data_IF_622475467998
#
_entry.id   IF_622475467998
#
_cell.length_a   1.000
_cell.length_b   1.000
_cell.length_c   1.000
_cell.angle_alpha   90.00
_cell.angle_beta   90.00
_cell.angle_gamma   90.00
#
_symmetry.space_group_name_H-M   'P 1'
#
loop_
_entity.id
_entity.type
_entity.pdbx_description
1 polymer ?
#
# COMPACT_ATOMS: atom_id res chain seq x y z
N UNK A 1 -5.38 -19.52 11.56
CA UNK A 1 -4.39 -20.56 12.48
C UNK A 1 -4.73 -20.44 14.32
N UNK A 2 -5.10 -21.46 14.87
CA UNK A 2 -5.31 -21.54 16.24
C UNK A 2 -3.99 -21.76 16.73
N UNK A 3 -3.22 -21.06 18.13
CA UNK A 3 -2.29 -20.96 18.73
C UNK A 3 -2.08 -22.19 19.64
N UNK A 4 -2.65 -23.32 19.36
CA UNK A 4 -2.51 -24.67 20.36
C UNK A 4 -2.43 -25.62 19.12
N UNK A 5 -2.23 -25.57 17.51
CA UNK A 5 -2.22 -26.71 16.68
C UNK A 5 -0.70 -26.76 16.51
N UNK A 6 -0.51 -27.65 16.57
CA UNK A 6 1.34 -28.12 16.37
C UNK A 6 1.36 -27.75 14.82
N UNK A 7 2.57 -27.01 14.59
CA UNK A 7 3.24 -26.77 13.18
C UNK A 7 3.15 -27.82 12.26
N UNK A 8 2.66 -28.08 10.83
CA UNK A 8 1.49 -29.12 10.04
C UNK A 8 2.57 -28.47 8.43
N UNK A 9 3.02 -29.89 7.74
CA UNK A 9 2.89 -28.99 6.45
C UNK A 9 2.04 -28.36 5.77
N UNK A 10 1.10 -28.52 6.06
CA UNK A 10 -0.23 -27.00 5.86
C UNK A 10 0.37 -26.04 6.10
N UNK A 11 0.90 -25.49 6.81
CA UNK A 11 1.44 -24.62 7.09
C UNK A 11 2.86 -24.08 6.33
N UNK A 12 3.58 -24.78 6.05
CA UNK A 12 4.58 -24.58 5.04
C UNK A 12 3.95 -24.25 3.86
N UNK A 13 3.09 -25.01 3.28
CA UNK A 13 2.61 -24.81 1.87
C UNK A 13 1.86 -23.54 2.00
N UNK A 14 1.35 -22.71 3.22
CA UNK A 14 0.85 -21.70 2.80
C UNK A 14 1.95 -20.52 3.05
N UNK A 15 3.08 -21.06 4.14
CA UNK A 15 4.31 -20.16 4.08
C UNK A 15 4.67 -19.80 2.68
N UNK A 16 5.23 -20.75 1.96
CA UNK A 16 5.65 -21.19 0.87
C UNK A 16 4.78 -20.32 -0.21
N UNK A 17 3.41 -20.70 -0.27
CA UNK A 17 2.64 -19.76 -1.28
C UNK A 17 2.45 -17.87 -0.75
N UNK A 18 2.86 -18.13 0.35
CA UNK A 18 2.65 -16.45 0.87
C UNK A 18 4.07 -15.25 0.53
N UNK A 19 5.15 -16.27 0.23
CA UNK A 19 6.70 -16.24 -0.13
C UNK A 19 6.77 -15.81 -1.83
N UNK A 20 6.01 -17.08 -2.48
CA UNK A 20 5.46 -16.67 -3.75
C UNK A 20 4.86 -15.63 -4.14
N UNK A 21 3.55 -14.91 -3.64
CA UNK A 21 3.12 -14.06 -3.74
C UNK A 21 3.50 -12.63 -3.24
N UNK A 22 4.78 -12.47 -2.76
CA UNK A 22 5.72 -11.39 -2.69
C UNK A 22 6.64 -11.46 -3.42
N UNK A 23 7.11 -12.37 -3.86
CA UNK A 23 8.52 -12.35 -4.81
C UNK A 23 9.50 -12.82 -3.71
N UNK A 24 9.06 -13.55 -2.72
CA UNK A 24 10.24 -13.78 -2.17
C UNK A 24 10.86 -14.80 -1.68
N UNK A 25 10.06 -16.25 -2.76
CA UNK A 25 10.25 -17.44 -2.46
C UNK A 25 11.68 -17.58 -2.16
N UNK A 26 12.94 -17.52 -3.25
CA UNK A 26 14.38 -17.57 -3.27
C UNK A 26 14.67 -16.99 -1.86
N UNK A 27 14.06 -16.52 -0.60
CA UNK A 27 14.65 -15.86 0.22
C UNK A 27 14.38 -16.59 1.51
N UNK A 28 13.81 -17.56 1.48
CA UNK A 28 12.97 -18.35 2.42
C UNK A 28 14.16 -18.81 3.64
N UNK A 29 15.47 -19.46 3.14
CA UNK A 29 16.53 -19.51 4.06
C UNK A 29 17.33 -18.25 4.45
N UNK A 30 17.19 -17.07 4.38
CA UNK A 30 17.86 -15.84 4.11
C UNK A 30 17.65 -15.40 5.44
N UNK A 31 18.58 -15.05 6.28
CA UNK A 31 18.75 -14.36 7.69
C UNK A 31 17.45 -13.31 7.80
N UNK A 32 16.88 -12.96 8.36
CA UNK A 32 16.18 -11.56 8.06
C UNK A 32 16.50 -10.58 8.08
N UNK A 33 17.81 -10.43 9.03
CA UNK A 33 18.27 -9.16 9.64
C UNK A 33 19.36 -8.70 7.87
N UNK A 34 19.68 -9.59 7.62
CA UNK A 34 20.80 -9.48 6.01
C UNK A 34 19.26 -8.79 4.97
N UNK A 35 18.44 -8.77 4.78
CA UNK A 35 17.31 -8.61 4.01
C UNK A 35 17.38 -6.88 3.79
N UNK A 36 17.30 -6.06 2.77
CA UNK A 36 16.83 -4.83 2.62
C UNK A 36 16.09 -4.10 3.08
N UNK A 37 15.40 -2.64 3.40
CA UNK A 37 14.25 -2.23 3.82
C UNK A 37 13.27 -2.80 2.85
N UNK A 38 12.96 -2.83 2.11
CA UNK A 38 11.98 -3.55 0.68
C UNK A 38 11.49 -4.76 0.96
N UNK A 39 12.97 -5.52 0.83
CA UNK A 39 12.83 -7.01 1.30
C UNK A 39 12.12 -7.43 2.72
N UNK A 40 12.92 -6.90 3.75
CA UNK A 40 11.53 -7.07 4.84
C UNK A 40 9.81 -6.91 4.71
N UNK A 41 9.87 -5.47 4.26
CA UNK A 41 8.51 -5.29 4.18
C UNK A 41 8.05 -5.91 3.10
N UNK A 42 8.66 -6.79 2.03
CA UNK A 42 7.44 -7.69 1.96
C UNK A 42 7.62 -8.70 2.33
N UNK A 43 8.26 -9.36 2.82
CA UNK A 43 8.22 -10.50 4.25
C UNK A 43 7.22 -10.46 5.20
N UNK A 44 6.85 -9.12 5.32
CA UNK A 44 6.12 -8.72 6.47
C UNK A 44 5.00 -8.39 5.73
N UNK A 45 4.50 -8.30 4.47
CA UNK A 45 2.98 -8.53 3.79
C UNK A 45 2.88 -10.02 3.64
N UNK A 46 3.95 -10.95 3.43
CA UNK A 46 3.98 -12.35 3.36
C UNK A 46 3.55 -12.87 4.57
N UNK A 47 4.08 -12.43 5.47
CA UNK A 47 3.71 -13.02 6.97
C UNK A 47 1.73 -12.46 7.29
N UNK A 48 1.74 -11.46 7.03
CA UNK A 48 0.28 -11.49 7.15
C UNK A 48 -0.38 -11.96 6.12
N UNK A 49 -0.23 -12.37 5.18
CA UNK A 49 -0.95 -13.26 3.80
C UNK A 49 -1.39 -14.72 4.11
N UNK A 50 0.10 -15.64 5.14
CA UNK A 50 0.05 -16.35 5.71
C UNK A 50 -0.54 -17.06 6.56
N UNK A 51 -1.23 -15.36 7.57
CA UNK A 51 -1.63 -15.40 8.45
C UNK A 51 -3.81 -16.13 7.82
N UNK A 52 -3.94 -16.12 6.51
CA UNK A 52 -5.04 -16.05 5.76
C UNK A 52 -5.68 -14.62 6.00
N UNK A 53 -5.32 -13.59 6.39
CA UNK A 53 -6.07 -12.66 6.59
C UNK A 53 -7.53 -12.11 5.30
N UNK A 54 -8.37 -12.13 5.80
CA UNK A 54 -9.46 -11.09 5.64
C UNK A 54 -8.89 -9.60 4.60
N UNK A 55 -8.19 -9.12 5.39
CA UNK A 55 -8.14 -7.64 5.24
C UNK A 55 -6.83 -7.14 5.78
N UNK A 56 -5.75 -6.72 4.77
CA UNK A 56 -4.58 -6.34 5.11
C UNK A 56 -4.22 -4.82 5.50
N UNK A 57 -4.41 -4.25 6.66
CA UNK A 57 -4.04 -3.21 7.22
C UNK A 57 -2.69 -2.20 6.88
N UNK A 58 -2.21 -1.42 6.41
CA UNK A 58 -0.53 -0.73 5.79
C UNK A 58 -0.14 0.41 6.58
N UNK A 59 0.10 0.43 7.56
CA UNK A 59 0.72 1.91 8.18
C UNK A 59 1.97 2.26 7.35
N UNK A 60 1.72 3.49 6.46
CA UNK A 60 2.97 4.03 5.78
C UNK A 60 3.79 2.53 5.07
N UNK A 61 3.43 1.54 4.27
CA UNK A 61 4.06 0.90 3.91
C UNK A 61 5.59 0.87 2.90
N UNK A 62 5.35 2.64 2.64
CA UNK A 62 6.27 2.91 1.75
C UNK A 62 7.72 3.80 2.18
N UNK A 63 7.28 4.57 3.62
CA UNK A 63 8.46 4.76 4.78
C UNK A 63 9.65 4.24 4.29
N UNK A 64 10.70 5.10 4.84
CA UNK A 64 11.63 4.82 4.66
C UNK A 64 12.74 3.67 3.14
N UNK A 65 11.70 3.81 2.09
CA UNK A 65 12.16 3.31 0.80
C UNK A 65 12.03 3.91 0.08
N UNK A 66 13.22 3.78 -1.36
CA UNK A 66 13.36 4.35 -2.76
C UNK A 66 12.15 4.66 -3.16
N UNK A 67 12.21 5.46 -4.60
CA UNK A 67 11.07 5.14 -5.33
C UNK A 67 10.78 4.19 -5.87
N UNK A 68 11.72 3.04 -6.79
CA UNK A 68 11.55 2.28 -7.14
C UNK A 68 11.14 0.83 -5.88
N UNK A 69 11.14 1.18 -4.90
CA UNK A 69 11.04 -0.13 -3.36
C UNK A 69 9.24 0.40 -3.44
N UNK A 70 9.12 1.76 -3.29
CA UNK A 70 7.86 2.36 -2.82
C UNK A 70 7.09 1.65 -4.26
N UNK A 71 7.06 1.93 -5.44
CA UNK A 71 6.16 1.89 -6.47
C UNK A 71 6.08 0.17 -6.48
N UNK A 72 7.03 -0.90 -6.02
CA UNK A 72 6.88 -1.56 -6.01
C UNK A 72 5.92 -2.76 -5.44
N UNK A 73 6.01 -2.19 -4.26
CA UNK A 73 5.44 -2.76 -3.27
C UNK A 73 3.53 -2.49 -2.85
N UNK A 74 3.70 -0.67 -3.60
CA UNK A 74 2.14 -0.33 -3.90
C UNK A 74 1.70 -1.68 -4.96
N UNK A 75 2.70 -1.57 -5.84
CA UNK A 75 2.03 -2.25 -7.24
C UNK A 75 1.82 -3.94 -6.23
N UNK A 76 2.74 -4.30 -5.60
CA UNK A 76 2.12 -5.92 -5.04
C UNK A 76 1.28 -5.92 -4.30
N UNK A 77 0.73 -5.03 -3.25
CA UNK A 77 -0.28 -4.56 -2.65
C UNK A 77 -1.79 -5.02 -3.19
N UNK A 78 -1.92 -3.75 -4.53
CA UNK A 78 -2.85 -3.89 -5.87
C UNK A 78 -3.25 -4.74 -6.31
N UNK A 79 -1.93 -5.99 -6.52
CA UNK A 79 -2.43 -7.70 -7.33
C UNK A 79 -2.95 -8.96 -6.15
N UNK A 80 -2.74 -8.04 -4.93
CA UNK A 80 -3.10 -9.22 -3.82
C UNK A 80 -4.96 -9.57 -3.40
N UNK A 81 -4.95 -10.77 -4.10
CA UNK A 81 -6.74 -11.13 -4.08
C UNK A 81 -7.54 -10.80 -2.83
N UNK A 82 -7.29 -9.71 -2.31
CA UNK A 82 -7.91 -9.06 -0.96
C UNK A 82 -7.77 -7.60 -0.53
N UNK A 83 -8.86 -7.28 0.35
CA UNK A 83 -8.81 -6.09 0.36
C UNK A 83 -7.72 -5.55 1.20
N UNK A 84 -7.26 -4.07 1.04
CA UNK A 84 -5.96 -3.78 1.29
C UNK A 84 -6.60 -2.21 1.52
N UNK A 85 -6.01 -1.72 3.23
CA UNK A 85 -6.04 -0.52 3.80
C UNK A 85 -5.08 0.01 3.69
N UNK A 86 -5.10 0.98 3.01
CA UNK A 86 -3.22 1.68 3.36
C UNK A 86 -3.75 2.99 3.39
N UNK A 87 -2.81 3.50 4.48
CA UNK A 87 -2.19 4.62 4.89
C UNK A 87 -1.50 5.81 3.96
N UNK A 88 -1.05 6.39 2.94
CA UNK A 88 -0.31 7.03 2.19
C UNK A 88 -0.38 8.60 2.72
N UNK A 89 0.50 9.08 2.36
CA UNK A 89 1.23 10.42 2.53
C UNK A 89 1.22 10.70 1.11
N UNK A 90 1.59 10.47 0.28
CA UNK A 90 1.51 10.80 -1.04
C UNK A 90 0.06 10.60 -1.88
N UNK A 91 -0.37 11.65 -2.32
CA UNK A 91 -1.76 11.78 -2.82
C UNK A 91 -1.93 11.16 -4.58
N UNK A 92 -0.44 11.77 -4.41
CA UNK A 92 -0.09 10.73 -6.60
C UNK A 92 -0.66 9.34 -6.14
N UNK A 93 0.22 8.56 -5.21
CA UNK A 93 -0.02 7.01 -4.62
C UNK A 93 -1.20 6.90 -5.06
N UNK A 94 -2.21 7.86 -3.73
CA UNK A 94 -3.63 7.72 -3.65
C UNK A 94 -4.16 7.57 -5.33
N UNK A 95 -4.37 8.20 -5.91
CA UNK A 95 -4.84 8.28 -7.19
C UNK A 95 -4.63 6.57 -7.89
N UNK A 96 -3.80 6.27 -7.88
CA UNK A 96 -4.17 4.55 -8.11
C UNK A 96 -5.38 3.99 -6.99
N UNK A 97 -5.62 4.15 -5.98
CA UNK A 97 -6.18 3.36 -4.80
C UNK A 97 -7.85 3.13 -5.91
N UNK A 98 -8.35 1.74 -5.35
CA UNK A 98 -9.51 2.12 -5.48
C UNK A 98 -10.42 3.11 -5.10
N UNK A 99 -10.56 3.10 -3.97
CA UNK A 99 -11.36 4.32 -3.01
C UNK A 99 -10.05 4.69 -2.06
N UNK A 100 -10.48 6.12 -1.93
CA UNK A 100 -9.82 6.86 -1.28
C UNK A 100 -10.60 7.60 0.16
N UNK A 101 -10.00 7.35 1.46
CA UNK A 101 -10.73 7.84 2.53
C UNK A 101 -10.08 9.21 3.02
N UNK A 102 -10.51 10.10 3.05
CA UNK A 102 -9.77 11.30 3.26
C UNK A 102 -10.10 11.88 5.21
N UNK A 103 -9.54 11.61 6.36
CA UNK A 103 -9.13 12.03 7.76
C UNK A 103 -8.77 13.22 8.12
N UNK A 104 -9.90 14.41 8.74
CA UNK A 104 -9.19 15.45 9.60
C UNK A 104 -9.57 15.27 10.48
N UNK A 105 -8.93 15.68 11.66
CA UNK A 105 -9.17 15.76 13.23
C UNK A 105 -10.28 14.53 13.80
N UNK A 106 -9.58 13.68 13.32
CA UNK A 106 -10.25 12.29 13.78
C UNK A 106 -11.30 11.92 13.13
N UNK A 107 -11.87 12.66 12.04
CA UNK A 107 -13.40 12.42 11.83
C UNK A 107 -12.85 12.03 10.14
N UNK A 108 -13.69 11.04 9.48
CA UNK A 108 -13.99 11.16 8.26
C UNK A 108 -14.58 11.93 7.27
N UNK A 109 -14.17 12.86 6.46
CA UNK A 109 -14.70 14.02 6.12
C UNK A 109 -14.87 13.38 4.22
N UNK A 110 -14.72 12.48 4.05
CA UNK A 110 -14.85 11.77 2.60
C UNK A 110 -13.86 10.81 2.42
N UNK A 111 -15.18 9.81 1.40
CA UNK A 111 -14.33 8.21 0.78
C UNK A 111 -15.46 8.00 -0.22
N UNK A 112 -14.73 7.63 -1.37
CA UNK A 112 -14.97 7.81 -2.65
C UNK A 112 -13.84 7.41 -3.78
N UNK A 113 -14.16 7.07 -4.83
CA UNK A 113 -13.02 7.07 -6.20
C UNK A 113 -12.07 8.40 -6.16
N UNK A 114 -11.09 8.20 -6.11
CA UNK A 114 -9.85 9.13 -6.10
C UNK A 114 -10.12 10.61 -7.13
N UNK A 115 -10.38 10.12 -7.97
CA UNK A 115 -10.90 11.12 -8.81
C UNK A 115 -12.50 12.36 -8.16
N UNK A 116 -13.02 11.72 -8.22
CA UNK A 116 -13.86 12.19 -7.23
C UNK A 116 -13.69 12.89 -6.09
N UNK A 117 -12.74 12.40 -4.72
CA UNK A 117 -12.55 12.60 -3.89
C UNK A 117 -11.07 14.15 -3.59
N UNK A 118 -10.74 14.01 -4.39
CA UNK A 118 -9.34 14.54 -4.54
C UNK A 118 -9.40 16.04 -5.61
N UNK A 119 -10.43 16.34 -4.61
CA UNK A 119 -10.79 17.73 -6.00
C UNK A 119 -9.57 19.31 -5.24
N UNK A 120 -9.98 20.52 -6.30
CA UNK A 120 -8.88 21.13 -5.10
C UNK A 120 -9.74 21.99 -4.26
N UNK A 121 -10.84 21.90 -4.52
CA UNK A 121 -11.53 23.01 -3.12
C UNK A 121 -11.14 21.22 -1.79
N UNK A 122 -11.29 20.28 -1.99
CA UNK A 122 -10.85 19.49 -0.92
C UNK A 122 -9.61 19.80 -0.54
N UNK A 123 -8.71 19.74 -1.29
CA UNK A 123 -7.13 19.72 -1.60
C UNK A 123 -6.49 21.40 -0.49
N UNK A 124 -7.45 22.18 -0.55
CA UNK A 124 -7.24 23.69 0.08
C UNK A 124 -7.60 23.48 1.01
N UNK A 125 -9.04 22.62 1.80
CA UNK A 125 -9.51 22.92 2.81
C UNK A 125 -9.38 21.56 3.88
N UNK A 126 -8.42 20.94 3.24
CA UNK A 126 -7.57 19.44 4.13
C UNK A 126 -6.23 19.81 4.42
N UNK A 127 -5.41 20.03 3.00
CA UNK A 127 -4.54 20.14 3.05
C UNK A 127 -3.25 21.68 3.05
N UNK A 128 -4.15 22.25 2.80
CA UNK A 128 -3.74 23.85 2.48
C UNK A 128 -2.82 24.27 1.65
N UNK A 129 -3.41 23.16 0.14
CA UNK A 129 -2.43 23.58 -1.32
C UNK A 129 -3.33 24.01 -2.14
N UNK A 130 -3.28 24.04 -3.19
CA UNK A 130 -3.49 23.78 -4.68
C UNK A 130 -3.52 22.77 -5.21
N UNK A 131 -4.14 22.10 -6.00
CA UNK A 131 -3.73 21.39 -6.91
C UNK A 131 -5.02 20.96 -7.95
N UNK A 132 -4.03 20.51 -9.31
CA UNK A 132 -5.26 20.29 -10.30
C UNK A 132 -4.44 18.97 -10.66
N UNK A 133 -5.66 18.05 -11.30
CA UNK A 133 -4.91 17.00 -11.93
C UNK A 133 -4.50 17.16 -13.46
N UNK A 134 -3.33 16.65 -13.79
CA UNK A 134 -2.89 16.39 -15.13
C UNK A 134 -3.18 14.66 -15.64
N UNK A 135 -3.32 14.84 -16.61
CA UNK A 135 -3.40 13.73 -17.62
C UNK A 135 -1.86 13.32 -18.52
N UNK A 136 -1.15 12.90 -17.82
CA UNK A 136 -0.09 12.38 -18.84
C UNK A 136 0.16 12.00 -19.85
N UNK A 137 0.81 12.50 -20.77
CA UNK A 137 0.49 12.27 -22.23
C UNK A 137 1.31 10.83 -22.57
N UNK A 138 1.82 10.19 -22.20
CA UNK A 138 2.32 9.25 -22.47
C UNK A 138 2.07 7.55 -21.93
N UNK A 139 0.94 7.95 -20.88
CA UNK A 139 -0.03 6.62 -20.76
C UNK A 139 -1.27 7.00 -20.31
N UNK A 140 -1.58 8.31 -19.91
CA UNK A 140 -3.02 8.70 -20.36
C UNK A 140 -2.97 8.50 -18.36
N UNK A 141 -2.28 8.50 -17.59
CA UNK A 141 -2.19 8.06 -16.24
C UNK A 141 -2.53 9.69 -15.65
N UNK A 142 -3.31 9.58 -14.35
CA UNK A 142 -3.70 11.11 -13.38
C UNK A 142 -2.70 10.89 -12.81
N UNK A 143 -1.96 12.85 -12.68
CA UNK A 143 -0.68 13.20 -11.75
C UNK A 143 -1.65 14.51 -11.46
N UNK A 144 -1.69 14.43 -9.75
CA UNK A 144 -1.61 15.48 -8.95
C UNK A 144 -0.62 16.31 -9.03
N UNK A 145 -0.67 17.67 -9.82
CA UNK A 145 0.29 18.40 -9.43
C UNK A 145 -0.29 19.60 -8.19
N UNK A 146 0.49 19.86 -7.24
CA UNK A 146 0.35 19.98 -5.71
C UNK A 146 1.33 21.48 -5.81
N UNK A 147 1.01 22.92 -5.14
CA UNK A 147 1.76 23.56 -5.43
C UNK A 147 0.97 24.73 -4.05
N UNK A 148 1.95 25.71 -3.10
CA UNK A 148 1.41 26.24 -2.22
C UNK A 148 0.23 27.57 -2.68
N UNK A 149 -0.26 27.54 -1.46
CA UNK A 149 -1.57 28.76 -1.79
C UNK A 149 -0.52 29.82 -1.54
N UNK A 150 -0.55 31.14 -2.18
CA UNK A 150 -0.04 32.31 -2.40
C UNK A 150 -0.62 33.24 -1.28
#
# INVERSE_FOLDING_TARGET
LSARDPWSPADDAIVEGALGDVGMAEFAARQWCTLSGGERQRVHIARALAQRAAVLLLDEPTNHLDVHHQLSILSLVRRLPLTSVVALHDLNHALGCDRVAVLKAGRLLALGPPREILTPALMRGVFDVCAHILTDPADGASVLRIHPIH
#
